data_IF_743932892959
#
_entry.id   IF_743932892959
#
_cell.length_a   1.000
_cell.length_b   1.000
_cell.length_c   1.000
_cell.angle_alpha   90.00
_cell.angle_beta   90.00
_cell.angle_gamma   90.00
#
_symmetry.space_group_name_H-M   'P 1'
#
loop_
_entity.id
_entity.type
_entity.pdbx_description
1 polymer ?
#
# COMPACT_ATOMS: atom_id res chain seq x y z
N UNK A 1 -4.25 56.81 -25.99
CA UNK A 1 -2.78 55.79 -25.98
C UNK A 1 -3.18 55.66 -24.79
N UNK A 2 -3.69 54.15 -24.66
CA UNK A 2 -2.28 53.30 -23.75
C UNK A 2 -3.05 53.11 -22.09
N UNK A 3 -3.91 52.16 -21.96
CA UNK A 3 -4.08 51.71 -20.40
C UNK A 3 -2.67 51.03 -20.02
N UNK A 4 -2.50 50.84 -18.32
CA UNK A 4 -2.16 49.73 -17.88
C UNK A 4 -2.70 49.46 -16.66
N UNK A 5 -2.95 48.16 -17.10
CA UNK A 5 -3.78 47.47 -16.18
C UNK A 5 -2.34 46.94 -15.43
N UNK A 6 -1.74 46.20 -14.13
CA UNK A 6 -1.50 45.66 -13.72
C UNK A 6 -1.85 43.84 -13.73
N UNK A 7 -0.75 43.25 -14.89
CA UNK A 7 -0.89 41.84 -15.02
C UNK A 7 -1.19 40.84 -13.70
N UNK A 8 -2.15 40.35 -13.91
CA UNK A 8 -2.42 39.40 -13.01
C UNK A 8 -1.67 38.09 -12.88
N UNK A 9 -0.68 37.34 -12.53
CA UNK A 9 0.00 36.11 -12.21
C UNK A 9 -1.15 35.41 -11.72
N UNK A 10 -1.71 34.66 -12.88
CA UNK A 10 -2.16 33.40 -12.59
C UNK A 10 -0.84 32.08 -12.80
N UNK A 11 -0.98 31.04 -11.99
CA UNK A 11 -1.70 30.03 -11.64
C UNK A 11 -0.88 29.29 -10.73
N UNK A 12 -0.66 28.82 -9.39
CA UNK A 12 -0.68 27.37 -9.24
C UNK A 12 -1.68 26.73 -8.86
N UNK A 13 -1.72 25.45 -9.61
CA UNK A 13 -2.33 24.07 -10.02
C UNK A 13 -3.04 23.81 -8.61
N UNK A 14 -4.18 22.95 -8.87
CA UNK A 14 -4.84 22.69 -7.19
C UNK A 14 -4.06 21.41 -6.67
N UNK A 15 -2.86 20.62 -7.65
CA UNK A 15 -2.33 19.79 -7.18
C UNK A 15 -1.19 20.43 -6.28
N UNK A 16 -0.67 21.99 -6.56
CA UNK A 16 0.50 22.36 -5.82
C UNK A 16 -0.19 22.83 -4.59
N UNK A 17 -1.13 22.84 -3.84
CA UNK A 17 -1.54 23.54 -3.03
C UNK A 17 -1.57 22.59 -2.03
N UNK A 18 -1.70 20.95 -2.26
CA UNK A 18 -2.00 19.77 -1.55
C UNK A 18 -0.97 19.07 -1.27
N UNK A 19 0.44 19.11 -1.77
CA UNK A 19 1.90 18.49 -1.87
C UNK A 19 2.41 19.42 -0.34
N UNK A 20 2.26 20.82 -0.73
CA UNK A 20 2.80 21.58 0.68
C UNK A 20 2.30 21.42 1.84
N UNK A 21 0.66 21.13 2.62
CA UNK A 21 0.03 20.81 3.68
C UNK A 21 0.82 19.15 3.86
N UNK A 22 0.61 18.37 3.07
CA UNK A 22 1.30 17.16 3.54
C UNK A 22 2.80 17.05 4.19
N UNK A 23 3.56 17.31 3.85
CA UNK A 23 4.87 17.14 4.05
C UNK A 23 5.25 17.86 5.67
N UNK A 24 4.64 18.67 6.42
CA UNK A 24 4.88 19.06 7.83
C UNK A 24 3.91 18.31 9.28
N UNK A 25 2.72 17.62 8.15
CA UNK A 25 2.19 16.91 9.29
C UNK A 25 2.65 15.28 9.23
N UNK A 26 3.34 14.62 8.17
CA UNK A 26 3.87 13.59 7.89
C UNK A 26 5.09 13.15 9.27
N UNK A 27 6.35 13.99 8.93
CA UNK A 27 7.16 13.96 10.11
C UNK A 27 6.64 14.08 11.99
N UNK A 28 5.73 14.63 12.21
CA UNK A 28 4.88 14.67 13.36
C UNK A 28 4.25 13.53 13.72
N UNK A 29 3.43 12.61 12.67
CA UNK A 29 2.99 11.36 12.94
C UNK A 29 4.41 10.13 12.88
N UNK A 30 5.05 10.31 12.44
CA UNK A 30 6.50 9.23 12.51
C UNK A 30 6.88 9.26 13.92
N UNK A 31 7.30 10.89 14.59
CA UNK A 31 7.95 10.68 15.71
C UNK A 31 6.96 10.16 16.79
N UNK A 32 5.44 10.19 16.86
CA UNK A 32 4.57 9.70 17.67
C UNK A 32 4.47 8.23 17.65
N UNK A 33 4.41 7.76 16.37
CA UNK A 33 4.36 6.33 16.18
C UNK A 33 5.37 5.42 16.57
N UNK A 34 6.73 6.53 16.75
CA UNK A 34 7.84 5.70 17.36
C UNK A 34 7.80 5.72 18.70
N UNK A 35 7.28 6.98 19.14
CA UNK A 35 7.61 6.59 20.97
C UNK A 35 5.82 5.56 21.33
N UNK A 36 5.06 5.74 20.51
CA UNK A 36 4.04 4.67 21.01
C UNK A 36 4.71 3.25 21.09
N UNK A 37 5.49 2.76 19.68
CA UNK A 37 6.23 1.83 19.88
C UNK A 37 7.38 1.16 20.55
N UNK A 38 8.00 2.02 21.16
CA UNK A 38 8.59 1.88 22.42
C UNK A 38 7.81 1.41 23.47
N UNK A 39 6.37 2.36 23.84
CA UNK A 39 5.49 1.86 24.96
C UNK A 39 5.15 0.21 24.96
N UNK A 40 5.24 0.01 23.74
CA UNK A 40 4.23 -1.51 23.73
C UNK A 40 5.73 -2.71 23.58
N UNK A 41 6.99 -2.27 24.05
CA UNK A 41 8.09 -2.81 24.00
C UNK A 41 8.76 -3.82 22.81
N UNK A 42 8.85 -3.14 21.52
CA UNK A 42 9.33 -3.22 20.16
C UNK A 42 10.85 -2.21 20.45
N UNK A 43 12.35 -3.11 19.87
CA UNK A 43 13.52 -2.23 20.28
C UNK A 43 13.43 -1.40 19.21
N UNK A 44 13.73 -0.14 19.83
CA UNK A 44 14.66 1.02 19.21
C UNK A 44 15.81 0.83 18.47
N UNK A 45 16.39 1.43 16.99
CA UNK A 45 16.97 1.29 15.97
C UNK A 45 18.79 1.96 16.61
N UNK A 46 20.04 1.35 16.69
CA UNK A 46 20.70 2.17 16.98
C UNK A 46 21.73 1.54 15.50
N UNK A 47 22.41 2.63 15.53
CA UNK A 47 23.64 3.64 14.52
C UNK A 47 24.55 1.99 13.73
N UNK A 48 24.64 3.01 12.48
CA UNK A 48 25.71 2.17 11.82
C UNK A 48 26.88 2.25 12.26
N UNK A 49 27.89 0.94 11.74
CA UNK A 49 29.18 0.74 10.72
C UNK A 49 29.10 0.46 9.83
N UNK A 50 30.52 0.67 8.58
CA UNK A 50 30.15 0.52 7.63
C UNK A 50 31.28 -0.29 6.59
N UNK A 51 30.35 -0.97 5.82
CA UNK A 51 31.37 -2.32 5.23
C UNK A 51 30.94 -2.06 3.40
N UNK A 52 32.32 -2.07 2.52
CA UNK A 52 32.60 -1.65 1.44
C UNK A 52 31.76 -3.47 0.38
N UNK A 53 30.86 -2.83 -0.60
CA UNK A 53 30.28 -3.96 -1.58
C UNK A 53 30.95 -5.31 -2.28
N UNK A 54 30.45 -6.31 -2.09
CA UNK A 54 31.09 -7.35 -3.42
C UNK A 54 29.90 -7.70 -4.53
N UNK A 55 30.76 -8.00 -5.61
CA UNK A 55 29.35 -8.01 -6.80
C UNK A 55 29.38 -9.62 -7.02
N UNK A 56 27.70 -9.68 -6.84
CA UNK A 56 27.02 -11.09 -7.37
C UNK A 56 26.13 -10.99 -8.38
N UNK A 57 26.03 -11.82 -9.67
CA UNK A 57 25.53 -11.54 -10.33
C UNK A 57 23.79 -12.23 -10.20
N UNK A 58 22.79 -11.99 -10.74
CA UNK A 58 21.15 -11.99 -10.82
C UNK A 58 21.09 -13.58 -10.74
N UNK A 59 20.24 -14.64 -9.46
CA UNK A 59 19.81 -15.84 -10.11
C UNK A 59 18.57 -15.46 -11.01
N UNK A 60 18.28 -16.94 -11.42
CA UNK A 60 17.23 -16.78 -12.58
C UNK A 60 15.73 -16.43 -11.98
N UNK A 61 14.42 -16.20 -12.41
CA UNK A 61 13.43 -16.43 -12.14
C UNK A 61 12.64 -17.41 -12.14
N UNK A 62 12.34 -17.89 -10.50
CA UNK A 62 11.52 -18.87 -10.79
C UNK A 62 9.78 -18.77 -10.14
N UNK A 63 9.03 -18.40 -11.54
CA UNK A 63 7.50 -18.21 -10.77
C UNK A 63 6.88 -19.35 -11.06
N UNK A 64 7.07 -20.01 -9.27
CA UNK A 64 5.52 -20.86 -9.32
C UNK A 64 4.58 -20.52 -8.49
N UNK A 65 3.17 -19.91 -9.00
CA UNK A 65 2.44 -19.12 -8.17
C UNK A 65 1.94 -20.22 -7.30
N UNK A 66 2.30 -19.71 -5.74
CA UNK A 66 1.93 -20.61 -4.44
C UNK A 66 0.58 -20.53 -4.20
N UNK A 67 -0.57 -20.89 -5.11
CA UNK A 67 -1.71 -22.11 -4.15
C UNK A 67 -1.07 -22.20 -2.92
N UNK A 68 -1.32 -22.07 -1.48
CA UNK A 68 -3.11 -21.93 -1.23
C UNK A 68 -2.97 -21.08 0.19
N UNK A 69 -3.82 -20.37 0.20
CA UNK A 69 -4.06 -19.95 1.75
C UNK A 69 -5.21 -20.71 1.77
N UNK A 70 -5.86 -21.25 2.65
CA UNK A 70 -6.90 -22.25 2.80
C UNK A 70 -8.30 -21.24 2.66
N UNK A 71 -8.58 -19.89 2.43
CA UNK A 71 -9.21 -19.04 2.48
C UNK A 71 -8.94 -18.36 0.92
N UNK A 72 -8.62 -18.83 -0.25
CA UNK A 72 -8.34 -18.31 -1.47
C UNK A 72 -8.82 -18.36 -2.51
N UNK A 73 -8.89 -17.86 -3.39
CA UNK A 73 -9.68 -17.57 -4.64
C UNK A 73 -8.95 -18.22 -6.03
N UNK A 74 -10.02 -17.95 -7.15
CA UNK A 74 -9.24 -18.69 -8.29
C UNK A 74 -8.21 -17.76 -9.29
N UNK A 75 -9.48 -16.41 -8.93
CA UNK A 75 -9.26 -15.41 -9.34
C UNK A 75 -7.88 -14.25 -9.07
N UNK A 76 -7.42 -14.87 -7.94
CA UNK A 76 -6.43 -13.74 -6.86
C UNK A 76 -5.01 -14.15 -7.75
N UNK A 77 -3.86 -13.42 -8.16
CA UNK A 77 -2.92 -13.36 -8.36
C UNK A 77 -1.75 -13.41 -7.14
N UNK A 78 -1.00 -14.12 -6.91
CA UNK A 78 0.34 -13.63 -5.83
C UNK A 78 1.70 -13.95 -6.41
N UNK A 79 2.60 -13.02 -5.97
CA UNK A 79 4.07 -13.22 -6.21
C UNK A 79 4.82 -12.30 -5.16
N UNK A 80 6.19 -13.25 -4.77
CA UNK A 80 6.85 -12.81 -3.94
C UNK A 80 8.70 -12.78 -4.50
N UNK A 81 9.48 -11.89 -3.95
CA UNK A 81 10.64 -12.52 -4.17
C UNK A 81 11.79 -13.44 -2.95
N UNK A 82 11.07 -13.27 -1.85
CA UNK A 82 12.04 -14.16 -1.13
C UNK A 82 10.47 -15.32 -0.30
N UNK A 83 11.77 -16.51 -0.12
CA UNK A 83 10.91 -17.03 0.91
C UNK A 83 11.19 -17.69 1.49
N UNK A 84 11.62 -17.15 2.65
CA UNK A 84 11.73 -17.06 4.20
C UNK A 84 12.26 -15.97 4.36
N UNK A 85 11.76 -15.71 5.80
CA UNK A 85 11.59 -14.79 7.01
C UNK A 85 13.37 -13.93 6.44
N UNK A 86 14.23 -15.00 6.80
CA UNK A 86 15.26 -14.48 7.14
C UNK A 86 16.46 -14.16 5.70
N UNK A 87 15.56 -14.13 4.71
CA UNK A 87 16.34 -13.86 3.90
C UNK A 87 15.99 -12.44 2.86
N UNK A 88 15.08 -11.48 3.70
CA UNK A 88 14.27 -10.48 3.16
C UNK A 88 15.47 -9.39 3.55
N UNK A 89 15.62 -8.34 2.37
CA UNK A 89 16.46 -7.61 2.05
C UNK A 89 15.75 -6.41 1.47
N UNK A 90 16.14 -5.05 1.32
CA UNK A 90 16.05 -3.89 0.25
C UNK A 90 15.60 -4.80 -0.93
N UNK A 91 14.47 -4.37 -1.79
CA UNK A 91 14.28 -4.30 -2.96
C UNK A 91 13.40 -5.98 -2.92
N UNK A 92 13.42 -6.54 -1.52
CA UNK A 92 12.30 -7.96 -1.68
C UNK A 92 10.90 -7.46 -2.29
N UNK A 93 10.20 -8.17 -2.70
CA UNK A 93 8.64 -7.54 -2.40
C UNK A 93 7.62 -8.47 -2.66
N UNK A 94 6.54 -8.21 -2.17
CA UNK A 94 5.03 -9.00 -2.79
C UNK A 94 4.50 -8.38 -3.15
N UNK A 95 3.58 -8.87 -4.48
CA UNK A 95 2.54 -8.55 -5.17
C UNK A 95 1.18 -9.93 -4.73
N UNK A 96 -0.21 -8.99 -4.73
CA UNK A 96 -1.31 -9.44 -4.63
C UNK A 96 -2.77 -8.65 -5.88
N UNK A 97 -3.38 -9.55 -6.11
CA UNK A 97 -3.94 -9.08 -7.87
C UNK A 97 -5.36 -9.80 -7.21
N UNK A 98 -5.74 -9.20 -7.47
CA UNK A 98 -7.38 -9.37 -7.82
C UNK A 98 -8.49 -8.32 -8.36
N UNK A 99 -9.90 -8.91 -8.97
CA UNK A 99 -10.89 -8.02 -8.90
C UNK A 99 -11.47 -7.53 -8.17
N UNK A 100 -11.61 -6.24 -7.97
CA UNK A 100 -12.59 -5.51 -7.13
C UNK A 100 -13.76 -5.71 -7.58
N UNK A 101 -14.76 -6.68 -7.25
CA UNK A 101 -16.14 -6.95 -7.66
C UNK A 101 -17.10 -6.38 -6.73
N UNK A 102 -18.67 -6.12 -7.23
CA UNK A 102 -20.19 -5.96 -6.76
C UNK A 102 -20.02 -6.33 -5.59
N UNK A 103 -19.29 -7.73 -5.32
CA UNK A 103 -19.80 -8.36 -4.04
C UNK A 103 -18.75 -7.93 -2.39
N UNK A 104 -17.43 -7.35 -3.14
CA UNK A 104 -16.54 -6.95 -2.50
C UNK A 104 -17.42 -5.47 -2.14
N UNK A 105 -17.68 -4.59 -2.50
CA UNK A 105 -18.04 -2.98 -2.78
C UNK A 105 -19.46 -3.07 -1.57
N UNK A 106 -20.31 -4.41 -1.62
CA UNK A 106 -21.51 -4.63 -0.89
C UNK A 106 -21.01 -5.11 0.35
N UNK A 107 -20.20 -5.83 0.80
CA UNK A 107 -19.75 -6.17 1.80
C UNK A 107 -18.90 -5.65 2.67
N UNK A 108 -17.81 -4.65 1.64
CA UNK A 108 -17.21 -3.99 2.39
C UNK A 108 -18.56 -2.75 3.70
N UNK A 109 -18.86 -2.08 2.59
CA UNK A 109 -20.40 -1.35 3.26
C UNK A 109 -20.93 -1.78 4.39
N UNK A 110 -21.05 -3.05 4.39
CA UNK A 110 -21.78 -4.02 5.60
C UNK A 110 -20.75 -3.69 6.70
N UNK A 111 -19.49 -4.23 6.47
CA UNK A 111 -18.60 -4.13 7.40
C UNK A 111 -17.90 -3.34 8.10
N UNK A 112 -17.95 -2.26 7.34
CA UNK A 112 -17.58 -0.69 7.87
C UNK A 112 -17.97 0.05 8.08
N UNK A 113 -19.42 -0.29 7.43
CA UNK A 113 -20.42 1.09 7.50
C UNK A 113 -20.39 2.07 6.42
N UNK A 114 -19.45 2.11 5.77
CA UNK A 114 -19.25 3.38 4.75
C UNK A 114 -20.51 2.66 3.62
N UNK A 115 -21.56 3.34 4.04
CA UNK A 115 -22.71 3.32 2.71
C UNK A 115 -22.93 4.49 1.99
N UNK A 116 -21.72 5.33 1.56
CA UNK A 116 -21.68 6.34 0.48
C UNK A 116 -22.66 5.71 -0.03
N UNK A 117 -23.44 7.17 -0.74
CA UNK A 117 -24.33 6.79 -1.67
C UNK A 117 -23.42 5.90 -3.45
N UNK A 118 -22.26 7.02 -3.12
CA UNK A 118 -21.01 7.03 -4.61
C UNK A 118 -21.06 5.78 -4.67
N UNK A 119 -20.77 4.73 -4.11
CA UNK A 119 -20.32 3.11 -4.20
C UNK A 119 -21.69 2.39 -4.19
N UNK A 120 -22.53 2.56 -3.90
CA UNK A 120 -24.21 1.92 -3.86
C UNK A 120 -25.10 1.91 -5.13
N UNK A 121 -25.34 3.24 -5.43
CA UNK A 121 -26.23 3.79 -6.01
C UNK A 121 -25.83 4.43 -7.67
N UNK A 122 -26.19 3.51 -8.46
CA UNK A 122 -25.98 4.15 -9.82
C UNK A 122 -26.39 5.60 -9.85
N UNK A 123 -27.32 6.28 -10.10
CA UNK A 123 -28.55 7.17 -10.30
C UNK A 123 -27.72 8.29 -9.71
N UNK A 124 -27.42 8.19 -8.60
CA UNK A 124 -26.41 9.14 -7.83
C UNK A 124 -25.10 9.31 -8.21
N UNK A 125 -24.74 8.22 -8.70
CA UNK A 125 -23.19 8.24 -9.25
C UNK A 125 -22.89 8.85 -10.49
N UNK A 126 -23.60 8.49 -11.13
CA UNK A 126 -23.74 8.84 -12.29
C UNK A 126 -23.99 10.79 -12.97
N UNK A 127 -24.34 11.27 -11.84
CA UNK A 127 -24.81 12.56 -11.62
C UNK A 127 -23.43 12.60 -10.75
N UNK A 128 -22.28 12.55 -10.66
CA UNK A 128 -21.01 13.04 -10.00
C UNK A 128 -20.05 13.32 -11.39
N UNK A 129 -18.98 13.64 -10.82
CA UNK A 129 -17.75 13.65 -11.50
C UNK A 129 -16.87 12.69 -12.07
N UNK A 130 -17.59 11.29 -11.38
CA UNK A 130 -16.97 9.69 -12.05
C UNK A 130 -17.72 9.41 -12.53
N UNK A 131 -19.19 9.66 -13.44
CA UNK A 131 -20.16 9.18 -14.30
C UNK A 131 -20.48 7.70 -13.94
N UNK A 132 -20.13 7.31 -12.64
CA UNK A 132 -20.25 5.93 -12.58
C UNK A 132 -20.19 5.75 -11.00
N UNK A 133 -20.60 4.48 -10.61
CA UNK A 133 -20.41 3.73 -9.41
C UNK A 133 -18.43 3.76 -9.14
N UNK A 134 -17.81 3.99 -8.03
CA UNK A 134 -16.37 3.47 -7.87
C UNK A 134 -16.31 2.94 -6.70
N UNK A 135 -15.25 1.33 -6.18
CA UNK A 135 -15.13 1.18 -5.40
C UNK A 135 -14.81 2.11 -3.88
N UNK A 136 -14.93 1.48 -3.20
CA UNK A 136 -14.30 2.55 -1.84
C UNK A 136 -12.99 2.27 -1.75
N UNK A 137 -12.22 3.47 -1.94
CA UNK A 137 -10.84 3.70 -1.71
C UNK A 137 -10.36 2.26 -0.98
N UNK A 138 -10.99 2.63 0.93
CA UNK A 138 -10.13 1.57 1.84
C UNK A 138 -10.72 0.34 1.77
N UNK A 139 -11.70 0.38 0.90
CA UNK A 139 -11.53 -1.60 0.26
C UNK A 139 -10.35 -1.73 -0.62
N UNK A 140 -10.29 -1.22 -1.46
CA UNK A 140 -9.16 -1.12 -2.51
C UNK A 140 -6.98 -0.97 -1.95
N UNK A 141 -7.43 -0.16 -1.00
CA UNK A 141 -6.13 -0.24 -0.15
C UNK A 141 -6.27 -1.82 0.81
N UNK A 142 -7.04 -2.34 0.96
CA UNK A 142 -7.59 -3.76 1.70
C UNK A 142 -6.61 -4.73 0.70
N UNK A 143 -6.16 -4.58 -0.19
CA UNK A 143 -5.11 -5.30 -1.39
C UNK A 143 -3.72 -4.99 -0.76
N UNK A 144 -3.33 -4.10 -0.21
CA UNK A 144 -1.82 -4.21 0.09
C UNK A 144 -1.95 -5.11 1.77
N UNK A 145 -3.13 -4.55 2.60
CA UNK A 145 -3.18 -5.93 3.77
C UNK A 145 -3.32 -7.28 3.55
N UNK A 146 -3.97 -7.48 2.02
CA UNK A 146 -3.70 -8.72 1.15
C UNK A 146 -2.14 -9.10 0.99
N UNK A 147 -1.17 -8.52 0.61
CA UNK A 147 -0.31 -8.23 -0.55
C UNK A 147 0.48 -8.27 0.90
N UNK A 148 0.71 -8.32 2.06
CA UNK A 148 1.39 -7.78 3.26
C UNK A 148 1.84 -9.58 4.03
N UNK A 149 0.80 -10.17 3.95
CA UNK A 149 0.04 -11.42 4.72
C UNK A 149 0.69 -12.38 3.56
N UNK A 150 1.61 -12.44 3.06
CA UNK A 150 1.94 -13.08 1.49
C UNK A 150 3.84 -12.87 1.76
N UNK A 151 4.27 -11.77 2.54
CA UNK A 151 5.68 -12.20 2.73
C UNK A 151 5.64 -13.47 3.53
N UNK A 152 6.69 -14.07 3.70
CA UNK A 152 7.09 -15.82 4.24
C UNK A 152 7.25 -15.04 5.42
N UNK A 153 6.67 -15.63 6.63
CA UNK A 153 6.15 -15.32 8.10
C UNK A 153 5.22 -14.67 8.52
N UNK A 154 5.60 -14.83 10.06
CA UNK A 154 4.58 -13.73 10.52
C UNK A 154 4.09 -12.47 10.39
N UNK A 155 3.66 -11.42 9.72
CA UNK A 155 3.46 -10.40 8.98
C UNK A 155 2.48 -9.35 10.07
N UNK A 156 3.15 -8.48 10.80
CA UNK A 156 2.50 -7.53 11.81
C UNK A 156 2.07 -6.38 11.02
N UNK A 157 1.60 -5.41 10.88
CA UNK A 157 1.63 -4.52 10.18
C UNK A 157 1.08 -3.20 11.18
N UNK A 158 2.55 -2.70 11.04
CA UNK A 158 2.59 -1.23 12.65
C UNK A 158 1.85 -0.31 11.62
N UNK A 159 2.10 0.42 10.78
CA UNK A 159 1.45 1.53 10.09
C UNK A 159 1.19 1.95 8.67
N UNK A 160 0.49 2.90 8.34
CA UNK A 160 0.50 2.78 6.76
C UNK A 160 -0.02 3.85 6.46
N UNK A 161 0.55 5.16 5.91
CA UNK A 161 -0.19 5.95 4.74
C UNK A 161 -0.49 5.64 3.95
N UNK A 162 -1.55 6.56 3.18
CA UNK A 162 -1.88 6.48 2.04
C UNK A 162 -2.66 7.45 1.23
N UNK A 163 -2.17 7.97 -0.40
CA UNK A 163 -2.52 8.39 -1.39
C UNK A 163 -3.30 7.97 -2.00
N UNK A 164 -4.46 8.63 -2.22
CA UNK A 164 -5.35 8.52 -3.37
C UNK A 164 -5.44 8.95 -4.74
N UNK A 165 -4.74 8.48 -5.75
CA UNK A 165 -4.37 9.14 -6.58
C UNK A 165 -5.84 9.41 -7.50
N UNK A 166 -6.05 7.77 -8.26
CA UNK A 166 -7.42 7.96 -8.91
C UNK A 166 -8.58 6.81 -8.60
N UNK A 167 -9.59 6.93 -8.96
CA UNK A 167 -11.08 6.35 -8.33
C UNK A 167 -10.40 4.68 -9.23
N UNK A 168 -11.09 3.51 -8.81
CA UNK A 168 -10.99 2.12 -8.97
C UNK A 168 -12.86 1.92 -9.73
N UNK A 169 -13.02 1.47 -10.39
CA UNK A 169 -13.91 1.22 -11.43
C UNK A 169 -14.66 -0.17 -10.71
N UNK A 170 -15.67 -0.59 -10.68
CA UNK A 170 -16.36 -1.86 -9.94
C UNK A 170 -15.86 -3.40 -11.01
N UNK A 171 -15.47 -4.10 -10.57
CA UNK A 171 -15.15 -5.31 -11.92
C UNK A 171 -13.93 -4.72 -12.38
N UNK A 172 -12.87 -3.84 -11.74
CA UNK A 172 -11.51 -3.94 -12.25
C UNK A 172 -10.46 -4.21 -11.49
N UNK A 173 -9.47 -4.58 -12.48
CA UNK A 173 -8.61 -5.98 -11.41
C UNK A 173 -7.82 -4.81 -11.56
N UNK A 174 -6.98 -5.04 -9.57
CA UNK A 174 -5.90 -4.34 -8.96
C UNK A 174 -4.98 -5.06 -8.41
N UNK A 175 -3.61 -4.56 -8.75
CA UNK A 175 -2.16 -5.24 -8.19
C UNK A 175 -2.06 -4.37 -6.79
N UNK A 176 -1.96 -5.19 -5.76
CA UNK A 176 -1.04 -4.26 -4.98
C UNK A 176 0.44 -4.57 -4.78
N UNK A 177 1.40 -3.78 -4.61
CA UNK A 177 2.85 -3.98 -4.78
C UNK A 177 3.26 -3.52 -2.88
N UNK A 178 3.91 -3.95 -2.02
CA UNK A 178 4.84 -3.91 -1.38
C UNK A 178 6.07 -4.31 -1.33
N UNK A 179 6.88 -3.29 -1.78
CA UNK A 179 8.78 -3.16 -1.38
C UNK A 179 9.49 -3.29 -0.48
N UNK A 180 10.03 -3.70 -0.15
CA UNK A 180 10.73 -3.18 0.99
C UNK A 180 11.97 -2.25 0.85
N UNK A 181 12.09 -1.01 0.90
CA UNK A 181 12.65 0.05 0.81
C UNK A 181 13.95 0.59 1.75
N UNK A 182 13.50 -0.21 3.54
CA UNK A 182 14.30 0.18 4.21
C UNK A 182 14.29 -0.84 5.31
N UNK A 183 15.60 -1.84 5.85
CA UNK A 183 15.71 -2.06 6.86
C UNK A 183 15.73 -1.37 8.33
N UNK A 184 14.81 -1.64 9.22
CA UNK A 184 14.71 -0.52 10.14
C UNK A 184 15.44 -1.27 11.75
N UNK A 185 15.78 -2.56 11.52
CA UNK A 185 16.29 -3.20 12.59
C UNK A 185 15.52 -4.02 13.09
N UNK A 186 15.86 -5.32 13.78
CA UNK A 186 14.50 -5.87 15.01
C UNK A 186 13.54 -6.65 14.00
N UNK A 187 14.03 -7.23 12.77
CA UNK A 187 12.86 -7.80 12.11
C UNK A 187 11.58 -6.42 11.76
N UNK A 188 11.86 -5.60 11.67
CA UNK A 188 11.04 -4.41 11.40
C UNK A 188 11.47 -3.96 9.76
N UNK A 189 10.64 -3.19 9.21
CA UNK A 189 11.03 -3.15 7.66
C UNK A 189 9.80 -1.75 7.60
N UNK A 190 10.84 -0.90 6.51
CA UNK A 190 9.64 -0.02 5.60
C UNK A 190 9.93 0.27 4.55
N UNK A 191 8.18 -0.21 4.54
CA UNK A 191 8.07 -0.77 2.26
C UNK A 191 7.38 0.52 1.79
N UNK A 192 7.51 0.93 0.48
CA UNK A 192 6.80 1.46 -0.78
C UNK A 192 5.64 0.35 -0.60
N UNK A 193 4.61 1.02 -0.68
CA UNK A 193 3.00 0.18 -1.12
C UNK A 193 2.46 1.27 -2.14
N UNK A 194 2.61 0.62 -3.24
CA UNK A 194 0.94 1.09 -4.35
C UNK A 194 0.45 0.11 -4.56
N UNK A 195 -0.89 0.43 -5.20
CA UNK A 195 -1.73 -0.36 -5.79
C UNK A 195 -2.08 0.18 -7.14
N UNK A 196 -2.14 -0.43 -8.18
CA UNK A 196 -2.14 -0.15 -9.47
C UNK A 196 -3.39 -0.78 -10.72
N UNK A 197 -3.70 -0.27 -11.17
CA UNK A 197 -5.16 -0.98 -12.60
C UNK A 197 -4.21 -2.15 -13.62
N UNK A 198 -4.70 -2.63 -14.10
CA UNK A 198 -4.06 -3.72 -15.38
C UNK A 198 -3.44 -2.48 -16.21
N UNK A 199 -3.69 -1.21 -16.27
CA UNK A 199 -3.54 -0.21 -17.36
C UNK A 199 -1.87 0.34 -16.64
N UNK A 200 -1.86 -0.40 -15.34
CA UNK A 200 -0.53 0.32 -14.89
C UNK A 200 -0.50 1.62 -14.53
N UNK A 201 -2.08 1.88 -13.70
CA UNK A 201 -2.38 3.26 -13.43
C UNK A 201 -2.10 3.33 -12.28
N UNK A 202 -1.45 3.86 -11.40
CA UNK A 202 -1.62 3.98 -10.00
C UNK A 202 -2.21 5.09 -9.46
N UNK A 203 -3.10 3.92 -8.92
CA UNK A 203 -4.54 4.56 -7.62
C UNK A 203 -3.84 4.86 -6.47
N UNK A 204 -3.36 4.35 -5.83
CA UNK A 204 -2.99 4.32 -4.56
C UNK A 204 -1.15 4.66 -4.07
N UNK A 205 -0.93 5.21 -3.65
CA UNK A 205 0.43 5.39 -3.45
C UNK A 205 0.87 5.53 -1.66
N UNK A 206 1.82 4.69 -1.06
CA UNK A 206 1.86 4.96 0.56
C UNK A 206 3.24 4.09 1.21
N UNK A 207 3.52 4.28 2.27
CA UNK A 207 4.07 3.83 2.68
C UNK A 207 3.94 2.72 4.08
N UNK A 208 4.22 1.57 4.09
CA UNK A 208 3.87 0.89 5.32
C UNK A 208 5.14 0.89 6.24
N UNK A 209 4.75 0.52 8.03
CA UNK A 209 5.73 -0.10 8.27
C UNK A 209 5.52 -1.55 8.59
N UNK A 210 6.04 -2.14 9.21
CA UNK A 210 5.70 -3.87 9.63
C UNK A 210 7.05 -4.55 10.25
N UNK A 211 6.56 -5.79 10.87
CA UNK A 211 7.82 -6.51 11.62
C UNK A 211 7.26 -7.60 10.60
N UNK A 212 8.38 -8.48 10.51
CA UNK A 212 8.14 -9.97 9.80
C UNK A 212 8.94 -11.00 10.52
N UNK A 213 8.04 -11.74 11.28
CA UNK A 213 8.78 -12.65 11.98
C UNK A 213 8.96 -14.21 12.04
N UNK A 214 9.43 -14.90 12.31
CA UNK A 214 9.65 -16.88 11.99
C UNK A 214 8.11 -16.93 12.56
N UNK A 215 7.35 -17.76 11.76
CA UNK A 215 6.48 -18.58 12.54
C UNK A 215 6.66 -19.24 13.64
N UNK A 216 5.92 -19.18 14.75
CA UNK A 216 6.41 -20.23 15.92
C UNK A 216 6.38 -21.48 15.70
N UNK A 217 7.11 -22.50 16.00
CA UNK A 217 7.30 -23.74 15.62
C UNK A 217 6.01 -24.49 16.69
N UNK A 218 5.48 -25.58 15.45
CA UNK A 218 4.16 -26.15 16.09
C UNK A 218 5.04 -27.00 17.38
N UNK A 219 3.97 -27.07 18.37
CA UNK A 219 4.48 -28.20 19.59
C UNK A 219 3.93 -29.62 19.13
N UNK A 220 4.94 -30.62 18.63
CA UNK A 220 4.74 -31.74 18.35
C UNK A 220 3.98 -32.50 19.70
#
# INVERSE_FOLDING_TARGET
MSSNCPESDASATPSEHWSSISKHVVNSYVEANNALFAAMGFPQSGENDSGTPGTQQPPETASESVTELAFGDEAWLMERSAERPDELDVGDYVQFTKPIEETDVSAFAQVSGDTNRLHLESEFAEGTQFGGRIAHGTLVAGTISAALARFPGLTVYLSQDLEFHAPVEIGETVTANCEIVEVLGGDRYRLHTTVETVDEETVIDGEAIVVIQDLPEDED
#
